data_IF_740705014663
#
_entry.id   IF_740705014663
#
_cell.length_a   1.000
_cell.length_b   1.000
_cell.length_c   1.000
_cell.angle_alpha   90.00
_cell.angle_beta   90.00
_cell.angle_gamma   90.00
#
_symmetry.space_group_name_H-M   'P 1'
#
loop_
_entity.id
_entity.type
_entity.pdbx_description
1 polymer ?
#
# COMPACT_ATOMS: atom_id res chain seq x y z
N UNK A 1 39.71 -0.94 2.24
CA UNK A 1 39.05 -0.66 0.79
C UNK A 1 37.52 -0.77 1.33
N UNK A 2 37.14 0.93 0.53
CA UNK A 2 36.04 1.90 0.76
C UNK A 2 34.83 0.91 0.19
N UNK A 3 34.10 0.65 0.33
CA UNK A 3 32.67 0.56 -0.13
C UNK A 3 31.62 1.81 -0.10
N UNK A 4 31.57 2.80 -0.98
CA UNK A 4 31.35 4.12 -0.71
C UNK A 4 29.71 3.59 -0.57
N UNK A 5 28.78 4.20 0.26
CA UNK A 5 27.31 4.33 0.37
C UNK A 5 26.91 5.90 -0.18
N UNK A 6 26.31 5.91 -1.27
CA UNK A 6 26.15 7.59 -2.29
C UNK A 6 24.70 8.05 -1.19
N UNK A 7 25.38 9.05 -0.59
CA UNK A 7 24.13 9.61 0.22
C UNK A 7 23.38 11.40 -0.94
N UNK A 8 21.87 10.75 -0.21
CA UNK A 8 21.29 11.89 -1.48
C UNK A 8 21.13 13.46 -0.72
N UNK A 9 20.87 14.25 -0.93
CA UNK A 9 21.11 15.84 -0.89
C UNK A 9 21.18 16.16 0.55
N UNK A 10 20.15 15.82 1.45
CA UNK A 10 20.36 16.53 2.51
C UNK A 10 21.75 16.45 3.66
N UNK A 11 22.80 16.07 3.28
CA UNK A 11 24.00 16.09 3.76
C UNK A 11 24.88 17.33 3.48
N UNK A 12 24.33 17.69 1.81
CA UNK A 12 25.45 18.66 1.33
C UNK A 12 25.02 20.28 2.43
N UNK A 13 23.48 20.19 2.49
CA UNK A 13 22.71 21.29 2.85
C UNK A 13 23.16 21.86 4.47
N UNK A 14 23.63 20.77 5.38
CA UNK A 14 23.57 20.91 6.95
C UNK A 14 25.37 21.64 6.83
N UNK A 15 26.47 20.62 6.24
CA UNK A 15 27.80 21.06 5.78
C UNK A 15 27.56 22.41 5.15
N UNK A 16 27.00 22.96 4.36
CA UNK A 16 27.03 24.39 3.84
C UNK A 16 26.49 25.14 4.85
N UNK A 17 25.61 25.49 5.68
CA UNK A 17 24.94 25.98 6.27
C UNK A 17 26.10 26.03 7.98
N UNK A 18 26.65 25.39 8.11
CA UNK A 18 27.51 25.35 9.53
C UNK A 18 28.92 25.69 9.35
N UNK A 19 29.11 25.82 7.83
CA UNK A 19 30.35 25.96 7.34
C UNK A 19 31.65 25.13 7.45
N UNK A 20 31.42 23.59 8.08
CA UNK A 20 32.59 22.84 8.25
C UNK A 20 31.69 21.73 8.57
N UNK A 21 31.91 20.27 8.41
CA UNK A 21 31.57 18.46 8.87
C UNK A 21 31.48 18.91 10.21
N UNK A 22 30.14 18.31 10.52
CA UNK A 22 29.92 18.30 12.36
C UNK A 22 31.24 17.00 12.84
N UNK A 23 31.68 17.29 13.84
CA UNK A 23 32.41 15.98 14.58
C UNK A 23 31.25 14.94 15.73
N UNK A 24 30.88 14.08 15.13
CA UNK A 24 30.26 13.56 16.06
C UNK A 24 31.09 11.89 17.00
N UNK A 25 31.12 11.88 18.20
CA UNK A 25 31.65 10.57 18.56
C UNK A 25 30.61 9.68 18.61
N UNK A 26 31.42 8.51 19.40
CA UNK A 26 30.53 7.79 19.97
C UNK A 26 29.71 6.26 19.16
N UNK A 27 28.83 5.55 19.84
CA UNK A 27 28.82 4.54 19.09
C UNK A 27 27.25 5.40 17.94
N UNK A 28 26.69 4.03 17.19
CA UNK A 28 26.02 4.26 15.99
C UNK A 28 24.10 5.15 16.51
N UNK A 29 23.68 5.05 17.88
CA UNK A 29 22.88 5.81 18.43
C UNK A 29 23.17 6.55 18.97
N UNK A 30 24.40 7.54 19.71
CA UNK A 30 24.71 8.33 20.03
C UNK A 30 25.33 9.19 18.98
N UNK A 31 25.97 8.61 17.50
CA UNK A 31 26.23 9.52 16.30
C UNK A 31 24.64 9.88 15.88
N UNK A 32 23.81 9.31 15.92
CA UNK A 32 22.42 9.43 15.32
C UNK A 32 21.67 10.26 15.97
N UNK A 33 21.58 10.65 17.62
CA UNK A 33 21.17 11.75 18.17
C UNK A 33 22.06 13.05 18.33
N UNK A 34 23.41 12.19 18.02
CA UNK A 34 24.36 14.14 17.83
C UNK A 34 23.93 14.75 16.60
N UNK A 35 23.74 13.84 15.23
CA UNK A 35 23.16 14.41 13.99
C UNK A 35 21.74 15.19 14.34
N UNK A 36 21.27 14.46 14.78
CA UNK A 36 19.68 15.21 15.28
C UNK A 36 19.98 16.87 15.57
N UNK A 37 20.41 16.74 16.77
CA UNK A 37 20.54 18.04 17.53
C UNK A 37 21.55 19.36 16.27
N UNK A 38 22.25 18.78 15.65
CA UNK A 38 23.07 19.64 14.40
C UNK A 38 21.68 20.12 13.48
N UNK A 39 21.17 18.82 12.87
CA UNK A 39 20.28 19.38 11.84
C UNK A 39 19.21 20.26 12.94
N UNK A 40 18.64 19.99 13.84
CA UNK A 40 18.03 20.56 14.14
C UNK A 40 17.97 22.65 14.33
N UNK A 41 20.01 22.46 15.02
CA UNK A 41 19.91 24.05 15.00
C UNK A 41 19.91 24.91 13.87
N UNK A 42 20.55 24.03 12.92
CA UNK A 42 20.20 24.48 11.06
C UNK A 42 19.42 25.23 10.69
N UNK A 43 17.73 24.10 10.81
CA UNK A 43 16.82 24.18 10.50
C UNK A 43 16.12 26.02 11.38
N UNK A 44 16.33 25.42 12.13
CA UNK A 44 16.26 26.94 13.12
C UNK A 44 17.03 28.23 12.65
N UNK A 45 17.90 28.86 12.14
CA UNK A 45 18.35 29.99 11.79
C UNK A 45 17.86 30.06 10.08
N UNK A 46 17.49 29.14 9.38
CA UNK A 46 17.11 29.62 7.82
C UNK A 46 16.10 30.02 7.47
N UNK A 47 15.58 31.41 6.81
CA UNK A 47 14.27 31.67 6.34
C UNK A 47 13.69 31.06 5.69
N UNK A 48 12.45 30.93 5.34
CA UNK A 48 12.01 29.92 4.55
C UNK A 48 11.86 30.55 3.00
N UNK A 49 12.12 29.25 2.32
CA UNK A 49 10.98 28.42 1.31
C UNK A 49 11.52 27.43 0.56
N UNK A 50 11.01 26.28 0.48
CA UNK A 50 10.57 25.00 -0.20
C UNK A 50 11.54 23.69 0.10
N UNK A 51 11.75 23.19 0.83
CA UNK A 51 12.05 21.52 1.19
C UNK A 51 10.20 21.29 2.14
N UNK A 52 9.82 20.32 1.74
CA UNK A 52 8.81 19.36 2.33
C UNK A 52 9.83 18.70 3.29
N UNK A 53 9.27 19.03 4.37
CA UNK A 53 9.23 18.23 6.16
C UNK A 53 9.44 16.51 6.05
N UNK A 54 10.22 15.97 7.48
CA UNK A 54 9.98 14.75 7.44
C UNK A 54 9.34 15.44 9.02
N UNK A 55 7.92 15.66 8.87
CA UNK A 55 7.29 15.58 9.72
C UNK A 55 6.54 15.08 10.67
N UNK A 56 6.51 15.00 12.09
CA UNK A 56 6.10 13.89 12.70
C UNK A 56 4.43 14.43 12.60
N UNK A 57 3.93 14.24 11.03
CA UNK A 57 2.65 14.37 11.03
C UNK A 57 2.04 12.64 10.95
N UNK A 58 2.04 12.21 12.31
CA UNK A 58 1.80 10.79 12.44
C UNK A 58 2.69 9.68 11.08
N UNK A 59 3.63 9.15 11.38
CA UNK A 59 4.11 7.74 11.20
C UNK A 59 2.80 7.33 9.71
N UNK A 60 3.00 7.61 8.45
CA UNK A 60 2.52 7.69 7.58
C UNK A 60 1.89 6.14 7.65
N UNK A 61 0.23 5.37 7.91
CA UNK A 61 0.03 4.27 8.07
C UNK A 61 0.96 3.43 7.42
N UNK A 62 1.25 3.90 5.91
CA UNK A 62 2.09 2.99 5.15
C UNK A 62 3.58 2.61 5.64
N UNK A 63 3.86 3.94 5.77
CA UNK A 63 5.80 3.77 6.25
C UNK A 63 5.96 2.80 7.30
N UNK A 64 4.90 2.55 8.60
CA UNK A 64 5.20 2.25 9.57
C UNK A 64 4.85 0.11 8.95
N UNK A 65 3.55 0.26 8.42
CA UNK A 65 3.68 -1.45 7.59
C UNK A 65 4.96 -1.69 6.72
N UNK A 66 5.59 -0.69 5.62
CA UNK A 66 6.31 -0.51 5.19
C UNK A 66 8.10 -0.99 5.76
N UNK A 67 8.26 -0.72 7.15
CA UNK A 67 9.25 -1.18 7.85
C UNK A 67 9.10 -2.25 8.44
N UNK A 68 7.97 -2.87 8.71
CA UNK A 68 7.53 -3.73 9.77
C UNK A 68 7.65 -5.43 8.51
N UNK A 69 7.29 -4.78 7.04
CA UNK A 69 7.58 -5.94 6.51
C UNK A 69 8.71 -6.10 5.76
N UNK A 70 9.67 -4.65 5.78
CA UNK A 70 11.04 -5.06 5.44
C UNK A 70 12.09 -5.33 6.48
N UNK A 71 11.69 -5.58 7.81
CA UNK A 71 12.19 -6.18 8.89
C UNK A 71 12.28 -7.85 8.88
N UNK A 72 10.90 -8.14 8.37
CA UNK A 72 10.65 -9.85 8.88
C UNK A 72 10.41 -10.52 7.39
N UNK A 73 10.49 -9.25 6.22
CA UNK A 73 10.61 -10.25 4.96
C UNK A 73 11.42 -9.83 4.06
N UNK A 74 12.80 -11.08 3.79
CA UNK A 74 14.07 -10.02 3.19
C UNK A 74 13.79 -9.78 1.28
N UNK A 75 13.18 -8.52 1.46
CA UNK A 75 12.33 -7.54 0.26
C UNK A 75 13.10 -6.25 0.04
N UNK A 76 12.61 -5.75 -0.70
CA UNK A 76 12.99 -4.30 -1.19
C UNK A 76 11.68 -3.73 -1.08
N UNK A 77 11.32 -2.50 -0.96
CA UNK A 77 10.24 -2.15 -0.42
C UNK A 77 10.57 -0.34 -1.15
N UNK A 78 9.51 -0.58 -2.44
CA UNK A 78 9.10 0.95 -3.29
C UNK A 78 7.70 1.27 -2.80
N UNK A 79 7.95 2.41 -1.57
CA UNK A 79 6.52 2.92 -1.63
C UNK A 79 6.17 4.04 -1.96
N UNK A 80 5.75 4.14 -2.44
CA UNK A 80 4.79 5.26 -4.29
C UNK A 80 4.29 6.13 -3.25
N UNK A 81 4.79 7.81 -3.72
CA UNK A 81 4.03 8.74 -3.20
C UNK A 81 3.11 9.12 -4.97
N UNK A 82 1.70 8.47 -4.77
CA UNK A 82 1.46 8.65 -5.68
C UNK A 82 -0.09 10.09 -5.51
N UNK A 83 -0.23 10.82 -6.64
CA UNK A 83 -0.72 11.99 -6.37
C UNK A 83 -2.24 11.51 -5.84
N UNK A 84 -2.89 12.51 -5.28
CA UNK A 84 -4.03 12.04 -4.42
C UNK A 84 -5.30 12.76 -5.08
N UNK A 85 -6.44 12.78 -4.58
CA UNK A 85 -7.83 13.48 -5.07
C UNK A 85 -7.83 13.99 -3.33
N UNK A 86 -8.89 15.44 -4.44
CA UNK A 86 -9.62 15.50 -5.23
C UNK A 86 -8.72 16.17 -6.19
N UNK A 87 -7.87 16.60 -5.85
CA UNK A 87 -6.96 17.90 -7.19
C UNK A 87 -6.84 16.69 -8.12
N UNK A 88 -6.29 15.55 -7.96
CA UNK A 88 -5.78 14.73 -9.05
C UNK A 88 -6.66 13.64 -9.45
N UNK A 89 -7.88 13.49 -9.85
CA UNK A 89 -8.96 12.53 -9.72
C UNK A 89 -8.62 11.11 -10.92
N UNK A 90 -9.17 10.02 -10.53
CA UNK A 90 -9.09 9.19 -11.58
C UNK A 90 -8.86 9.49 -12.71
N UNK A 91 -8.21 8.44 -13.17
CA UNK A 91 -7.01 7.73 -13.43
C UNK A 91 -5.40 8.04 -12.83
N UNK A 92 -5.09 9.01 -12.36
CA UNK A 92 -4.39 9.45 -12.02
C UNK A 92 -3.34 8.68 -10.84
N UNK A 93 -3.69 8.03 -9.86
CA UNK A 93 -3.43 7.42 -8.93
C UNK A 93 -2.48 6.24 -9.49
N UNK A 94 -3.28 5.69 -10.69
CA UNK A 94 -3.02 4.20 -11.06
C UNK A 94 -2.24 4.63 -12.40
N UNK A 95 -2.07 5.48 -13.05
CA UNK A 95 -1.05 6.19 -14.20
C UNK A 95 0.67 6.37 -13.34
N UNK A 96 0.45 7.02 -12.29
CA UNK A 96 1.42 6.84 -10.81
C UNK A 96 2.06 5.69 -10.89
N UNK A 97 0.86 4.76 -10.21
CA UNK A 97 1.04 3.19 -9.95
C UNK A 97 2.02 2.82 -11.05
N UNK A 98 1.34 2.77 -12.19
CA UNK A 98 2.00 2.07 -13.33
C UNK A 98 3.59 2.88 -13.83
N UNK A 99 3.71 4.33 -13.77
CA UNK A 99 4.90 4.65 -14.01
C UNK A 99 6.18 4.12 -12.42
N UNK A 100 5.46 3.98 -11.36
CA UNK A 100 6.27 3.71 -10.45
C UNK A 100 6.88 1.98 -10.49
N UNK A 101 5.73 1.38 -11.03
CA UNK A 101 5.98 -0.30 -10.98
C UNK A 101 7.13 -0.66 -12.00
N UNK A 102 6.57 -0.06 -13.51
CA UNK A 102 7.66 -0.01 -14.31
C UNK A 102 9.29 0.40 -14.50
N UNK A 103 9.48 1.54 -13.71
CA UNK A 103 10.41 1.80 -13.15
C UNK A 103 11.34 1.11 -11.85
N UNK A 104 10.45 0.46 -10.90
CA UNK A 104 11.38 -0.21 -10.07
C UNK A 104 11.42 -1.60 -10.74
N UNK A 105 10.51 -2.26 -11.60
CA UNK A 105 10.94 -3.36 -12.22
C UNK A 105 12.41 -3.20 -13.21
N UNK A 106 12.09 -2.27 -13.54
CA UNK A 106 13.38 -2.19 -15.15
C UNK A 106 14.75 -1.91 -13.60
N UNK A 107 14.35 -1.26 -12.59
CA UNK A 107 15.72 -1.25 -11.88
C UNK A 107 15.58 -2.07 -10.41
N UNK A 108 14.94 -3.45 -10.88
CA UNK A 108 15.25 -3.82 -9.83
C UNK A 108 16.88 -4.48 -9.06
N UNK A 109 17.61 -5.00 -10.45
CA UNK A 109 19.09 -5.19 -10.13
C UNK A 109 19.41 -4.37 -9.44
N UNK A 110 19.50 -3.17 -9.75
CA UNK A 110 20.08 -2.03 -9.06
C UNK A 110 19.60 -1.94 -7.40
N UNK A 111 18.58 -1.88 -7.45
CA UNK A 111 17.97 -1.89 -6.43
C UNK A 111 18.66 -3.13 -5.11
N UNK A 112 18.93 -4.20 -5.67
CA UNK A 112 19.07 -5.44 -5.01
C UNK A 112 18.22 -6.68 -4.63
N UNK A 113 17.31 -5.79 -6.00
CA UNK A 113 15.56 -6.66 -5.81
C UNK A 113 15.73 -8.02 -7.02
N UNK A 114 14.77 -9.19 -6.88
CA UNK A 114 14.65 -9.76 -7.27
C UNK A 114 13.26 -9.74 -8.10
N UNK A 115 13.36 -9.45 -9.53
CA UNK A 115 12.21 -9.49 -10.65
C UNK A 115 11.27 -10.61 -10.53
N UNK A 116 12.09 -12.00 -10.49
CA UNK A 116 11.17 -13.44 -10.37
C UNK A 116 10.53 -13.34 -9.13
N UNK A 117 10.48 -12.49 -8.29
CA UNK A 117 9.65 -12.58 -7.14
C UNK A 117 8.95 -10.77 -6.96
N UNK A 118 8.79 -10.58 -7.62
CA UNK A 118 8.17 -9.19 -7.94
C UNK A 118 6.34 -9.47 -7.97
N UNK A 119 5.82 -8.05 -6.67
CA UNK A 119 4.97 -8.45 -6.19
C UNK A 119 4.28 -7.30 -6.02
N UNK A 120 2.81 -6.74 -6.09
CA UNK A 120 2.20 -5.42 -5.51
C UNK A 120 1.33 -6.03 -3.87
N UNK A 121 1.56 -4.41 -3.43
CA UNK A 121 0.84 -4.80 -1.76
C UNK A 121 0.56 -3.75 -1.50
N UNK A 122 -0.59 -3.27 -0.92
CA UNK A 122 -1.43 -2.21 -0.63
C UNK A 122 -2.44 -2.38 0.30
N UNK A 123 -3.01 -1.12 1.08
CA UNK A 123 -3.90 -1.04 2.10
C UNK A 123 -5.09 -0.14 2.07
N UNK A 124 -6.26 -0.47 2.18
CA UNK A 124 -7.50 0.84 1.88
C UNK A 124 -7.44 0.25 0.21
N UNK A 125 -7.84 1.82 0.04
CA UNK A 125 -7.60 2.31 -1.24
C UNK A 125 -5.92 1.92 -2.01
N UNK A 126 -5.08 1.67 -1.43
CA UNK A 126 -3.73 1.35 -2.14
C UNK A 126 -3.75 -0.23 -2.57
N UNK A 127 -4.22 -0.88 -1.52
CA UNK A 127 -4.93 -2.11 -1.55
C UNK A 127 -5.92 -2.29 -2.96
N UNK A 128 -6.96 -1.41 -3.07
CA UNK A 128 -7.89 -1.50 -4.64
C UNK A 128 -6.91 -0.97 -5.73
N UNK A 129 -5.75 0.29 -5.70
CA UNK A 129 -5.09 0.37 -6.75
C UNK A 129 -3.90 -0.65 -6.78
N UNK A 130 -3.68 -1.64 -6.01
CA UNK A 130 -2.75 -2.90 -6.26
C UNK A 130 -3.14 -3.94 -6.88
N UNK A 131 -4.73 -3.76 -7.09
CA UNK A 131 -5.52 -4.69 -7.98
C UNK A 131 -5.93 -4.21 -8.88
N UNK A 132 -5.77 -2.48 -9.41
CA UNK A 132 -5.42 -2.35 -10.67
C UNK A 132 -4.81 -2.33 -11.31
N UNK A 133 -3.43 -2.56 -10.54
CA UNK A 133 -1.94 -2.15 -10.71
C UNK A 133 -2.10 -3.40 -11.82
N UNK A 134 -2.34 -4.55 -11.24
CA UNK A 134 -2.75 -6.17 -11.77
C UNK A 134 -3.51 -6.34 -12.98
N UNK A 135 -4.36 -5.40 -12.88
CA UNK A 135 -5.43 -5.69 -14.06
C UNK A 135 -4.80 -4.40 -15.73
N UNK A 136 -4.41 -3.90 -15.26
CA UNK A 136 -3.51 -2.74 -16.37
C UNK A 136 -2.30 -3.62 -16.59
N UNK A 137 -1.31 -4.44 -15.93
CA UNK A 137 -0.61 -5.56 -16.19
C UNK A 137 -0.91 -6.92 -17.24
N UNK A 138 -2.59 -7.27 -16.72
CA UNK A 138 -2.80 -8.25 -17.41
C UNK A 138 -3.48 -7.45 -19.04
N UNK A 139 -3.93 -5.81 -19.20
CA UNK A 139 -4.22 -5.19 -20.35
C UNK A 139 -3.08 -5.29 -21.35
N UNK A 140 -1.93 -4.68 -20.43
CA UNK A 140 -0.47 -4.28 -21.30
C UNK A 140 0.54 -6.07 -21.51
N UNK A 141 -0.35 -7.32 -21.13
CA UNK A 141 0.00 -8.08 -21.66
C UNK A 141 1.37 -8.73 -21.35
N UNK A 142 1.36 -7.75 -19.55
CA UNK A 142 2.77 -7.99 -19.05
C UNK A 142 2.56 -8.81 -17.51
N UNK A 143 1.30 -9.41 -17.73
CA UNK A 143 1.21 -10.36 -16.65
C UNK A 143 2.12 -11.07 -15.83
N UNK A 144 4.05 -11.10 -16.86
CA UNK A 144 4.61 -12.22 -16.54
C UNK A 144 5.63 -11.42 -15.23
N UNK A 145 5.03 -10.28 -15.05
CA UNK A 145 6.33 -8.87 -14.18
C UNK A 145 5.98 -9.33 -12.99
N UNK A 146 4.87 -10.06 -12.26
CA UNK A 146 4.05 -9.71 -11.15
C UNK A 146 3.79 -11.31 -10.69
N UNK A 147 4.37 -12.14 -9.65
CA UNK A 147 4.09 -13.23 -8.71
C UNK A 147 2.83 -13.02 -7.86
N UNK A 148 2.40 -12.03 -7.33
CA UNK A 148 1.34 -11.76 -6.71
C UNK A 148 1.03 -10.36 -6.35
N UNK A 149 -0.25 -10.42 -5.61
CA UNK A 149 -0.83 -9.22 -5.23
C UNK A 149 -1.21 -9.46 -3.35
N UNK A 150 -1.12 -8.10 -2.97
CA UNK A 150 -1.54 -8.59 -1.47
C UNK A 150 -2.52 -7.36 -1.47
N UNK A 151 -3.69 -7.45 -1.13
CA UNK A 151 -4.67 -6.41 -0.99
C UNK A 151 -5.44 -6.34 0.73
N UNK A 152 -5.23 -5.63 1.54
CA UNK A 152 -5.74 -5.54 2.52
C UNK A 152 -6.46 -4.40 2.63
N UNK A 153 -7.71 -5.08 3.43
CA UNK A 153 -9.22 -4.37 3.28
C UNK A 153 -9.63 -3.37 1.95
N UNK A 154 -9.73 -3.66 0.68
CA UNK A 154 -9.57 -3.09 -0.41
C UNK A 154 -11.16 -2.83 -0.78
N UNK A 155 -11.21 -1.30 -0.92
CA UNK A 155 -12.68 -1.38 -1.82
C UNK A 155 -12.56 -1.24 -3.52
N UNK A 156 -13.44 -2.65 -3.55
CA UNK A 156 -13.76 -3.15 -5.01
C UNK A 156 -15.00 -2.93 -5.60
N UNK A 157 -15.96 -2.18 -5.16
CA UNK A 157 -17.33 -2.15 -5.70
C UNK A 157 -17.82 -1.07 -5.17
N UNK A 158 -18.36 0.11 -6.25
CA UNK A 158 -19.11 1.36 -6.01
C UNK A 158 -20.29 1.37 -5.53
N UNK A 159 -20.64 1.88 -4.12
CA UNK A 159 -22.06 1.10 -3.91
C UNK A 159 -23.45 1.57 -4.87
N UNK A 160 -23.37 2.53 -5.16
CA UNK A 160 -24.08 2.95 -6.13
C UNK A 160 -23.86 1.97 -7.62
N UNK A 161 -23.52 1.24 -7.63
CA UNK A 161 -22.58 0.05 -9.18
C UNK A 161 -22.55 -1.29 -8.78
N UNK A 162 -23.19 -1.65 -7.77
CA UNK A 162 -22.95 -3.27 -7.40
C UNK A 162 -23.31 -3.71 -8.54
N UNK A 163 -22.39 -4.81 -8.86
CA UNK A 163 -23.00 -6.00 -10.08
C UNK A 163 -24.40 -6.65 -10.11
N UNK A 164 -25.51 -6.43 -10.46
CA UNK A 164 -26.23 -7.75 -10.53
C UNK A 164 -26.48 -8.89 -9.61
N UNK A 165 -25.65 -9.75 -9.84
CA UNK A 165 -25.11 -10.93 -9.12
C UNK A 165 -24.64 -11.09 -7.62
N UNK A 166 -24.40 -9.68 -7.72
CA UNK A 166 -23.85 -9.31 -5.75
C UNK A 166 -24.55 -8.49 -5.49
N UNK A 167 -25.28 -8.34 -5.55
CA UNK A 167 -26.52 -7.24 -4.77
C UNK A 167 -26.77 -8.37 -3.51
N UNK A 168 -27.94 -9.18 -3.13
CA UNK A 168 -27.89 -9.78 -2.48
C UNK A 168 -27.06 -10.23 -1.28
N UNK A 169 -25.47 -9.94 -1.95
CA UNK A 169 -24.43 -10.31 -1.04
C UNK A 169 -23.52 -8.61 -0.32
N UNK A 170 -24.03 -7.75 -0.91
CA UNK A 170 -23.74 -6.46 -0.59
C UNK A 170 -24.14 -5.75 0.29
N UNK A 171 -23.90 -6.01 1.46
CA UNK A 171 -24.91 -5.73 2.51
C UNK A 171 -24.21 -4.48 3.69
N UNK A 172 -22.53 -5.03 4.22
CA UNK A 172 -21.68 -4.31 5.01
C UNK A 172 -21.89 -2.71 4.52
N UNK A 173 -21.87 -2.61 3.62
CA UNK A 173 -21.92 -0.78 3.44
C UNK A 173 -23.23 -0.18 4.09
N UNK A 174 -23.85 -0.93 4.38
CA UNK A 174 -25.46 -0.37 5.14
C UNK A 174 -25.54 -0.75 6.41
N UNK A 175 -25.10 -2.22 6.50
CA UNK A 175 -25.22 -2.60 8.18
C UNK A 175 -24.23 -2.39 8.78
N UNK A 176 -22.94 -1.80 8.28
CA UNK A 176 -22.01 -1.19 8.99
C UNK A 176 -21.62 -0.01 9.20
N UNK A 177 -22.40 1.28 8.54
CA UNK A 177 -22.14 2.46 7.93
C UNK A 177 -21.66 3.26 8.93
N UNK A 178 -21.80 2.69 10.40
CA UNK A 178 -21.12 3.40 11.50
C UNK A 178 -20.09 2.91 11.92
N UNK A 179 -19.33 2.11 11.60
CA UNK A 179 -18.33 1.56 12.01
C UNK A 179 -17.25 2.24 12.63
N UNK A 180 -16.45 1.64 13.00
CA UNK A 180 -15.32 2.26 13.84
C UNK A 180 -14.45 2.69 12.76
N UNK A 181 -13.65 3.65 12.52
CA UNK A 181 -12.12 3.91 12.29
C UNK A 181 -13.03 4.30 10.61
N UNK A 182 -13.76 3.60 10.25
CA UNK A 182 -14.14 3.94 8.55
C UNK A 182 -15.66 4.17 8.90
N UNK A 183 -16.29 4.52 8.18
CA UNK A 183 -17.88 5.23 7.85
C UNK A 183 -18.63 4.94 6.77
N UNK A 184 -19.69 5.34 6.21
CA UNK A 184 -20.18 4.97 5.09
C UNK A 184 -20.15 6.24 4.80
N UNK A 185 -20.83 7.40 5.90
CA UNK A 185 -20.15 8.31 4.88
C UNK A 185 -19.08 9.12 4.82
N UNK A 186 -17.86 8.60 5.31
CA UNK A 186 -16.69 8.95 5.10
C UNK A 186 -15.86 8.43 3.91
N UNK A 187 -16.45 6.78 3.33
CA UNK A 187 -16.71 6.39 1.91
C UNK A 187 -16.86 7.27 0.65
N UNK A 188 -18.16 7.78 0.93
CA UNK A 188 -19.35 8.28 -0.05
C UNK A 188 -17.95 9.81 0.01
N UNK A 189 -17.45 10.20 0.44
CA UNK A 189 -16.61 11.42 0.41
C UNK A 189 -15.39 10.61 -0.13
N UNK A 190 -15.09 10.01 0.09
CA UNK A 190 -14.03 9.09 -0.86
C UNK A 190 -14.09 9.19 -2.47
N UNK A 191 -15.38 8.21 -2.33
CA UNK A 191 -15.77 8.14 -4.00
C UNK A 191 -16.18 9.52 -4.84
N UNK A 192 -16.78 10.69 -3.78
CA UNK A 192 -16.74 11.47 -4.24
C UNK A 192 -15.16 12.54 -4.96
N UNK A 193 -14.22 12.36 -3.93
CA UNK A 193 -12.81 12.45 -3.98
C UNK A 193 -12.56 12.11 -5.99
N UNK A 194 -12.41 11.20 -5.67
CA UNK A 194 -11.91 10.32 -6.61
C UNK A 194 -12.22 10.54 -8.10
N UNK A 195 -13.99 10.69 -7.92
CA UNK A 195 -14.54 11.00 -9.41
C UNK A 195 -14.49 9.86 -10.25
N UNK A 196 -14.12 8.85 -10.03
CA UNK A 196 -14.43 7.76 -11.17
C UNK A 196 -15.70 7.88 -11.60
N UNK A 197 -15.96 6.91 -12.59
CA UNK A 197 -17.29 6.21 -12.73
C UNK A 197 -17.61 5.16 -12.08
N UNK A 198 -18.99 5.44 -11.92
CA UNK A 198 -19.39 4.20 -10.66
C UNK A 198 -18.99 2.40 -11.35
N UNK A 199 -18.80 2.48 -12.58
CA UNK A 199 -18.77 1.27 -13.31
C UNK A 199 -17.20 0.86 -13.43
N UNK A 200 -16.59 1.90 -13.66
CA UNK A 200 -14.63 1.85 -14.15
C UNK A 200 -13.88 0.83 -13.39
N UNK A 201 -13.61 0.18 -14.23
CA UNK A 201 -12.68 -1.25 -14.11
C UNK A 201 -11.44 -0.75 -13.50
N UNK A 202 -10.63 0.36 -13.79
CA UNK A 202 -9.48 0.77 -13.43
C UNK A 202 -9.77 1.23 -11.94
N UNK A 203 -11.03 1.24 -11.43
CA UNK A 203 -11.34 2.26 -9.86
C UNK A 203 -11.51 0.63 -8.98
N UNK A 204 -12.79 0.10 -9.09
CA UNK A 204 -13.57 -0.86 -9.14
C UNK A 204 -13.61 -2.03 -9.55
N UNK A 205 -12.37 -2.62 -9.05
CA UNK A 205 -11.78 -3.90 -9.51
C UNK A 205 -13.23 -5.13 -10.17
N UNK A 206 -14.12 -5.38 -9.72
CA UNK A 206 -15.15 -6.39 -9.45
C UNK A 206 -15.98 -6.12 -10.70
N UNK A 207 -15.49 -5.18 -11.43
CA UNK A 207 -16.13 -4.19 -12.96
C UNK A 207 -15.12 -5.17 -14.41
N UNK A 208 -13.99 -5.97 -13.61
CA UNK A 208 -13.12 -6.74 -14.53
C UNK A 208 -13.14 -8.35 -14.25
N UNK A 209 -14.02 -8.55 -14.33
CA UNK A 209 -14.05 -9.81 -13.70
C UNK A 209 -13.50 -11.01 -15.17
N UNK A 210 -14.27 -10.52 -16.19
CA UNK A 210 -13.46 -10.85 -17.38
C UNK A 210 -12.08 -11.23 -17.27
N UNK A 211 -11.07 -10.42 -16.82
CA UNK A 211 -9.79 -10.60 -16.71
C UNK A 211 -9.22 -11.34 -15.37
N UNK A 212 -9.92 -11.74 -14.59
CA UNK A 212 -9.96 -12.39 -13.57
C UNK A 212 -8.99 -13.99 -13.59
N UNK A 213 -9.37 -14.06 -14.64
CA UNK A 213 -8.59 -15.91 -14.71
C UNK A 213 -7.07 -15.63 -15.11
N UNK A 214 -6.49 -14.41 -16.00
CA UNK A 214 -5.02 -13.47 -15.65
C UNK A 214 -5.00 -13.19 -14.80
N UNK A 215 -5.40 -12.65 -13.42
CA UNK A 215 -4.97 -12.57 -12.02
C UNK A 215 -3.62 -13.29 -11.39
N UNK A 216 -2.55 -12.92 -10.75
CA UNK A 216 -1.80 -13.67 -10.01
C UNK A 216 -2.79 -14.13 -8.59
N UNK A 217 -1.78 -15.00 -8.20
CA UNK A 217 -2.41 -15.44 -6.55
C UNK A 217 -2.45 -14.30 -5.90
N UNK A 218 -3.68 -13.78 -4.77
CA UNK A 218 -4.06 -13.52 -4.50
C UNK A 218 -3.92 -13.67 -3.41
N UNK A 219 -3.60 -12.76 -2.28
CA UNK A 219 -3.56 -12.86 -0.53
C UNK A 219 -4.86 -11.30 -0.60
N UNK A 220 -5.41 -11.16 0.33
CA UNK A 220 -6.75 -10.57 1.01
C UNK A 220 -6.88 -10.72 2.73
N UNK A 221 -6.77 -9.51 3.10
CA UNK A 221 -7.31 -9.21 4.32
C UNK A 221 -8.84 -8.96 4.38
N UNK A 222 -9.58 -9.12 5.02
CA UNK A 222 -10.56 -8.61 5.98
C UNK A 222 -11.14 -8.60 7.05
N UNK A 223 -11.95 -7.13 7.02
CA UNK A 223 -12.18 -7.45 8.83
C UNK A 223 -13.83 -7.43 9.14
N UNK A 224 -14.27 -7.98 9.71
CA UNK A 224 -15.91 -8.03 10.23
C UNK A 224 -16.48 -6.86 10.32
N UNK A 225 -15.94 -5.71 11.21
CA UNK A 225 -16.43 -4.25 11.61
C UNK A 225 -16.41 -3.62 10.66
N UNK A 226 -16.33 -3.75 9.23
CA UNK A 226 -15.90 -2.71 8.13
C UNK A 226 -16.79 -2.91 6.91
N UNK A 227 -17.40 -1.52 6.40
CA UNK A 227 -18.19 -1.20 5.31
C UNK A 227 -17.66 -2.01 4.37
N UNK A 228 -16.37 -2.06 4.30
CA UNK A 228 -16.03 -2.94 2.94
C UNK A 228 -15.81 -4.40 3.07
N UNK A 229 -15.99 -4.62 3.79
CA UNK A 229 -16.20 -6.15 4.38
C UNK A 229 -16.52 -6.99 3.17
N UNK A 230 -18.20 -6.55 2.65
CA UNK A 230 -18.47 -7.56 1.59
C UNK A 230 -17.66 -7.14 0.24
N UNK A 231 -17.10 -6.36 0.13
CA UNK A 231 -15.71 -6.03 -1.03
C UNK A 231 -15.23 -7.15 -1.28
N UNK A 232 -14.46 -7.08 0.17
CA UNK A 232 -13.28 -8.23 0.25
C UNK A 232 -14.08 -9.69 0.35
N UNK A 233 -14.85 -9.51 0.64
CA UNK A 233 -15.85 -11.14 -0.03
C UNK A 233 -16.30 -11.46 -0.89
N UNK A 234 -16.64 -10.17 -2.05
CA UNK A 234 -17.22 -10.89 -2.70
C UNK A 234 -15.83 -10.79 -3.96
N UNK A 235 -15.03 -9.62 -3.71
CA UNK A 235 -13.53 -10.40 -4.64
C UNK A 235 -12.95 -11.38 -4.15
N UNK A 236 -12.78 -11.68 -3.30
CA UNK A 236 -12.42 -13.33 -2.80
C UNK A 236 -13.03 -14.79 -3.94
N UNK A 237 -14.69 -14.62 -3.50
CA UNK A 237 -15.46 -15.61 -4.19
C UNK A 237 -15.10 -15.43 -6.13
N UNK A 238 -15.26 -14.23 -6.77
CA UNK A 238 -15.11 -14.07 -8.14
C UNK A 238 -14.09 -14.37 -8.60
N UNK A 239 -13.02 -14.17 -7.78
CA UNK A 239 -11.58 -14.35 -7.99
C UNK A 239 -11.25 -15.92 -8.08
N UNK A 240 -11.73 -16.73 -6.81
CA UNK A 240 -11.81 -18.41 -6.50
C UNK A 240 -12.82 -18.90 -7.80
N UNK A 241 -13.79 -18.32 -8.42
CA UNK A 241 -14.73 -18.80 -9.13
C UNK A 241 -13.96 -18.52 -10.38
N UNK A 242 -12.57 -17.92 -10.59
CA UNK A 242 -12.11 -17.71 -12.28
C UNK A 242 -10.65 -18.54 -11.96
N UNK A 243 -10.63 -19.43 -11.13
CA UNK A 243 -9.71 -20.15 -10.80
C UNK A 243 -8.30 -19.74 -10.38
N UNK A 244 -8.49 -18.50 -9.85
CA UNK A 244 -7.12 -17.48 -9.33
C UNK A 244 -6.91 -18.62 -7.96
N UNK A 245 -5.65 -18.76 -7.34
CA UNK A 245 -4.97 -19.13 -5.87
C UNK A 245 -5.79 -17.66 -4.71
N UNK A 246 -6.51 -18.13 -4.23
CA UNK A 246 -6.88 -16.94 -3.11
C UNK A 246 -6.49 -17.76 -1.42
N UNK A 247 -5.13 -16.63 -0.84
CA UNK A 247 -5.15 -16.95 0.58
C UNK A 247 -6.15 -15.31 1.17
N UNK A 248 -6.74 -15.80 1.88
CA UNK A 248 -7.76 -14.73 2.75
C UNK A 248 -7.74 -14.95 4.58
N UNK A 249 -7.28 -14.11 5.16
CA UNK A 249 -7.30 -14.10 6.63
C UNK A 249 -8.48 -13.07 6.88
N UNK A 250 -9.57 -13.74 7.72
CA UNK A 250 -10.38 -12.89 7.77
C UNK A 250 -10.80 -12.64 9.26
N UNK A 251 -10.49 -11.23 9.54
CA UNK A 251 -10.77 -10.79 11.28
C UNK A 251 -11.87 -10.47 11.76
N UNK A 252 -12.50 -11.61 12.18
CA UNK A 252 -13.69 -11.67 13.01
C UNK A 252 -13.41 -10.29 14.45
N UNK A 253 -14.64 -9.34 14.61
CA UNK A 253 -14.89 -8.58 15.91
C UNK A 253 -14.05 -7.70 15.53
N UNK A 254 -12.89 -7.01 14.40
CA UNK A 254 -11.97 -5.75 14.06
C UNK A 254 -12.38 -4.90 13.04
N UNK A 255 -12.26 -3.97 13.20
CA UNK A 255 -12.46 -2.85 12.58
C UNK A 255 -11.29 -2.93 11.11
N UNK A 256 -12.12 -1.87 10.40
CA UNK A 256 -11.00 -1.31 8.75
C UNK A 256 -9.44 -0.54 9.49
N UNK A 257 -8.34 -1.22 9.23
CA UNK A 257 -7.32 -0.86 9.51
C UNK A 257 -7.19 -1.17 11.15
N UNK A 258 -7.30 -2.29 11.85
CA UNK A 258 -7.23 -2.09 13.26
C UNK A 258 -5.90 -2.07 13.74
N UNK A 259 -5.01 -2.62 12.92
CA UNK A 259 -3.55 -2.30 13.39
C UNK A 259 -2.29 -0.89 13.33
N UNK A 260 -3.45 -0.21 12.90
CA UNK A 260 -3.14 1.59 13.08
C UNK A 260 -3.14 1.77 14.53
N UNK A 261 -4.92 1.39 15.29
CA UNK A 261 -4.87 1.60 16.35
C UNK A 261 -5.02 0.89 17.97
N UNK A 262 -3.64 0.75 17.66
CA UNK A 262 -3.74 -0.41 19.68
C UNK A 262 -4.88 -1.83 19.80
N UNK A 263 -5.25 -2.13 18.91
CA UNK A 263 -6.28 -3.00 18.64
C UNK A 263 -5.92 -4.53 18.57
N UNK A 264 -5.89 -4.98 19.76
CA UNK A 264 -4.67 -6.17 19.25
C UNK A 264 -5.80 -7.28 18.76
N UNK A 265 -4.99 -8.02 17.80
CA UNK A 265 -5.68 -9.45 16.79
C UNK A 265 -6.39 -10.34 18.15
N UNK A 266 -7.98 -11.07 18.01
CA UNK A 266 -8.38 -11.73 19.02
C UNK A 266 -6.96 -12.64 18.91
N UNK A 267 -7.08 -13.07 18.06
CA UNK A 267 -5.62 -14.27 17.40
C UNK A 267 -4.75 -13.74 16.85
N UNK A 268 -3.08 -13.74 16.64
CA UNK A 268 -2.40 -13.83 16.11
C UNK A 268 -1.31 -13.07 15.77
N UNK A 269 -0.43 -12.35 14.56
CA UNK A 269 0.38 -10.92 14.76
C UNK A 269 0.00 -10.74 13.27
N UNK A 270 -0.65 -9.43 13.11
CA UNK A 270 -1.20 -9.45 11.73
C UNK A 270 0.04 -9.10 10.96
N UNK A 271 0.97 -8.64 11.23
CA UNK A 271 2.38 -8.89 10.20
C UNK A 271 2.70 -10.20 10.30
N UNK A 272 2.77 -10.87 10.96
CA UNK A 272 2.99 -11.97 10.79
C UNK A 272 2.16 -13.17 9.80
N UNK A 273 0.75 -12.41 9.79
CA UNK A 273 -0.45 -13.48 8.65
C UNK A 273 -0.11 -12.81 7.43
N UNK A 274 -0.11 -11.28 7.22
CA UNK A 274 0.47 -10.44 6.18
C UNK A 274 1.41 -11.05 5.80
N UNK A 275 2.55 -11.42 5.98
CA UNK A 275 3.90 -11.76 5.57
C UNK A 275 4.07 -13.59 5.22
N UNK A 276 2.90 -14.17 5.68
CA UNK A 276 2.57 -15.76 5.76
C UNK A 276 1.56 -15.61 4.22
N UNK A 277 0.73 -14.49 4.25
CA UNK A 277 0.15 -13.95 2.29
C UNK A 277 0.90 -14.19 1.83
N UNK A 278 1.61 -13.13 1.99
CA UNK A 278 2.50 -12.87 0.61
C UNK A 278 3.79 -14.12 0.69
N UNK A 279 4.26 -14.70 1.44
CA UNK A 279 4.92 -15.90 1.35
C UNK A 279 4.52 -17.02 0.78
N UNK A 280 2.82 -17.08 0.63
CA UNK A 280 1.65 -18.51 0.15
C UNK A 280 1.99 -17.82 -1.35
N UNK A 281 2.36 -16.78 -2.41
CA UNK A 281 2.71 -16.64 -3.55
C UNK A 281 4.13 -16.71 -3.83
N UNK A 282 4.73 -16.03 -3.39
CA UNK A 282 6.18 -16.36 -3.59
C UNK A 282 7.27 -17.69 -2.98
N UNK A 283 6.65 -18.41 -2.27
CA UNK A 283 7.16 -19.67 -2.54
C UNK A 283 6.60 -20.69 -3.04
N UNK A 284 5.90 -20.92 -4.20
CA UNK A 284 4.95 -21.44 -4.90
C UNK A 284 6.12 -21.75 -6.33
N UNK A 285 6.56 -22.85 -5.77
CA UNK A 285 7.41 -23.61 -6.63
C UNK A 285 7.03 -24.89 -8.01
N UNK A 286 7.11 -23.84 -9.16
CA UNK A 286 6.55 -24.04 -10.49
C UNK A 286 7.57 -24.97 -10.62
#
# INVERSE_FOLDING_TARGET
MMSSLLLADAWVQVERAIGQRPQLTGDALAMRAQYKAVNDEVNANLVRSTEVAVEDEILDGNLRICLLLAERLPCVIVSVDYRLAPEHKAPTQLDDAIHAWTWAYNNATNLNGDCDKYFAIGQSAGGSLALSVVRQLVVLKRKHEIKGVAAIVPFTIHPNAVPRRFLDSYRSYNELKNSPVNTREAMDVFYDAIGALETDPDVYIINAVANFHQFPPTYLVVCEMDPLRDDGLILNDALQASGVPVKMDFYKGLPHVFWGFNCPAPSGDFVGDVISGVNSFLCTTT
#
